data_IF_703713236344
#
_entry.id   IF_703713236344
#
_cell.length_a   1.000
_cell.length_b   1.000
_cell.length_c   1.000
_cell.angle_alpha   90.00
_cell.angle_beta   90.00
_cell.angle_gamma   90.00
#
_symmetry.space_group_name_H-M   'P 1'
#
loop_
_entity.id
_entity.type
_entity.pdbx_description
1 polymer ?
#
# COMPACT_ATOMS: atom_id res chain seq x y z
N UNK A 1 -66.00 49.89 7.24
CA UNK A 1 -66.57 48.42 8.00
C UNK A 1 -65.06 48.13 7.82
N UNK A 2 -64.14 47.87 8.54
CA UNK A 2 -62.79 47.34 7.62
C UNK A 2 -61.93 46.72 9.20
N UNK A 3 -62.01 45.13 8.34
CA UNK A 3 -61.26 44.19 9.18
C UNK A 3 -59.99 44.12 8.93
N UNK A 4 -58.60 44.50 9.53
CA UNK A 4 -57.36 44.17 9.92
C UNK A 4 -57.33 42.78 10.01
N UNK A 5 -56.38 42.43 8.94
CA UNK A 5 -55.68 40.89 9.18
C UNK A 5 -54.57 41.01 9.85
N UNK A 6 -54.25 40.65 11.44
CA UNK A 6 -52.83 40.08 11.48
C UNK A 6 -52.00 38.76 10.95
N UNK A 7 -51.16 39.32 10.55
CA UNK A 7 -50.15 38.55 9.76
C UNK A 7 -49.00 37.89 11.02
N UNK A 8 -49.16 36.68 11.44
CA UNK A 8 -48.14 36.34 12.31
C UNK A 8 -47.01 35.43 12.16
N UNK A 9 -45.96 36.07 11.58
CA UNK A 9 -44.96 35.55 10.17
C UNK A 9 -44.07 34.67 12.10
N UNK A 10 -44.11 33.45 11.99
CA UNK A 10 -43.14 33.00 12.60
C UNK A 10 -41.87 32.36 11.98
N UNK A 11 -40.60 32.67 12.95
CA UNK A 11 -39.47 32.63 11.86
C UNK A 11 -38.88 31.65 12.70
N UNK A 12 -38.54 30.15 11.97
CA UNK A 12 -37.94 29.11 12.12
C UNK A 12 -36.78 29.59 11.92
N UNK A 13 -35.95 29.79 12.86
CA UNK A 13 -34.40 30.00 13.17
C UNK A 13 -33.98 28.54 12.93
N UNK A 14 -33.68 27.99 11.63
CA UNK A 14 -32.76 26.88 11.56
C UNK A 14 -31.58 26.60 11.69
N UNK A 15 -31.14 26.11 13.50
CA UNK A 15 -29.72 26.23 13.62
C UNK A 15 -29.34 24.70 12.65
N UNK A 16 -28.07 25.50 11.70
CA UNK A 16 -27.20 25.30 11.14
C UNK A 16 -26.12 25.02 12.22
N UNK A 17 -25.96 23.54 12.32
CA UNK A 17 -24.64 23.31 13.44
C UNK A 17 -23.30 23.46 12.31
N UNK A 18 -22.71 24.60 12.66
CA UNK A 18 -21.37 24.18 11.37
C UNK A 18 -20.90 23.24 12.16
N UNK A 19 -20.84 22.00 10.98
CA UNK A 19 -19.67 21.35 11.54
C UNK A 19 -18.36 21.85 11.00
N UNK A 20 -17.80 22.86 11.79
CA UNK A 20 -16.34 23.61 11.88
C UNK A 20 -15.45 22.03 11.65
N UNK A 21 -14.54 21.60 10.19
CA UNK A 21 -14.23 21.75 10.19
C UNK A 21 -12.67 21.88 11.20
N UNK A 22 -12.51 20.55 11.46
CA UNK A 22 -11.07 20.94 12.40
C UNK A 22 -10.05 21.47 12.04
N UNK A 23 -9.50 22.35 12.61
CA UNK A 23 -8.09 22.94 11.65
C UNK A 23 -7.54 22.52 10.88
N UNK A 24 -7.45 22.95 9.59
CA UNK A 24 -6.19 22.93 9.11
C UNK A 24 -4.73 22.91 9.92
N UNK A 25 -4.03 21.95 9.85
CA UNK A 25 -2.96 21.43 10.26
C UNK A 25 -1.86 22.39 9.45
N UNK A 26 -0.81 23.18 10.22
CA UNK A 26 0.47 23.32 9.77
C UNK A 26 0.81 23.08 8.52
N UNK A 27 1.03 24.00 7.38
CA UNK A 27 2.17 23.46 6.22
C UNK A 27 3.20 23.27 6.46
N UNK A 28 4.26 23.44 7.39
CA UNK A 28 5.20 23.15 7.67
C UNK A 28 5.99 21.88 8.25
N UNK A 29 6.88 21.38 8.80
CA UNK A 29 7.45 20.09 8.94
C UNK A 29 6.97 20.62 10.80
N UNK A 30 6.98 19.24 11.48
CA UNK A 30 6.76 18.67 12.92
C UNK A 30 7.43 18.35 13.17
N UNK A 31 7.38 18.16 14.54
CA UNK A 31 8.77 17.16 15.14
C UNK A 31 8.05 16.55 16.48
N UNK A 32 8.20 15.57 16.97
CA UNK A 32 7.69 14.72 17.75
C UNK A 32 8.61 14.08 18.84
N UNK A 33 9.10 15.14 19.72
CA UNK A 33 9.70 13.96 20.98
C UNK A 33 9.41 12.82 21.77
N UNK A 34 9.95 12.02 21.30
CA UNK A 34 9.17 10.33 22.47
C UNK A 34 10.65 10.36 23.01
N UNK A 35 11.87 10.62 23.75
CA UNK A 35 12.75 10.96 24.96
C UNK A 35 12.09 11.35 26.32
N UNK A 36 10.76 12.14 26.30
CA UNK A 36 10.36 12.63 27.59
C UNK A 36 9.73 11.64 27.82
N UNK A 37 9.29 12.04 29.61
CA UNK A 37 8.57 11.28 29.95
C UNK A 37 6.63 11.43 29.34
N UNK A 38 6.46 13.01 29.67
CA UNK A 38 5.69 13.39 29.20
C UNK A 38 4.93 13.48 27.30
N UNK A 39 5.87 12.84 26.68
CA UNK A 39 5.40 12.41 25.61
C UNK A 39 4.41 10.91 25.25
N UNK A 40 4.27 10.66 26.53
CA UNK A 40 3.15 9.95 26.62
C UNK A 40 2.13 10.22 25.92
N UNK A 41 1.92 11.30 25.41
CA UNK A 41 0.03 11.50 24.58
C UNK A 41 -0.73 10.59 23.35
N UNK A 42 -1.88 10.05 23.98
CA UNK A 42 -2.74 9.60 23.38
C UNK A 42 -3.10 10.58 22.23
N UNK A 43 -2.94 9.38 21.14
CA UNK A 43 -4.00 10.30 19.94
C UNK A 43 -5.53 10.95 20.05
N UNK A 44 -5.37 12.52 19.55
CA UNK A 44 -6.69 12.77 19.63
C UNK A 44 -7.37 13.56 18.43
N UNK A 45 -8.42 13.37 18.00
CA UNK A 45 -8.67 14.36 16.90
C UNK A 45 -8.41 16.35 16.88
N UNK A 46 -8.54 16.24 18.21
CA UNK A 46 -8.21 17.92 18.57
C UNK A 46 -6.90 18.09 18.67
N UNK A 47 -5.88 17.03 19.18
CA UNK A 47 -4.88 17.23 18.88
C UNK A 47 -3.91 17.06 18.08
N UNK A 48 -4.07 16.20 17.01
CA UNK A 48 -3.98 15.90 15.62
C UNK A 48 -2.74 14.83 16.01
N UNK A 49 -2.60 14.47 17.13
CA UNK A 49 -1.08 13.46 17.37
C UNK A 49 -1.09 12.40 18.16
N UNK A 50 -0.06 11.43 18.61
CA UNK A 50 0.21 10.31 19.83
C UNK A 50 -0.06 9.29 19.37
N UNK A 51 0.42 8.43 20.97
CA UNK A 51 0.23 7.02 20.84
C UNK A 51 -0.92 6.46 19.85
N UNK A 52 -1.15 5.65 19.16
CA UNK A 52 -2.64 5.10 18.97
C UNK A 52 -2.96 3.96 18.97
N UNK A 53 -4.42 3.46 18.37
CA UNK A 53 -5.04 2.42 18.54
C UNK A 53 -4.74 1.27 19.84
N UNK A 54 -5.00 2.42 20.80
CA UNK A 54 -4.97 1.34 22.68
C UNK A 54 -2.91 1.08 22.85
N UNK A 55 -1.95 1.73 22.16
CA UNK A 55 -0.52 1.13 22.41
C UNK A 55 -0.14 2.57 22.86
N UNK A 56 1.35 1.98 23.75
CA UNK A 56 1.57 3.11 24.75
C UNK A 56 2.71 2.25 24.82
N UNK A 57 3.97 2.68 24.43
CA UNK A 57 5.29 1.96 25.35
C UNK A 57 5.37 3.31 26.54
N UNK A 58 6.16 1.87 27.46
CA UNK A 58 6.85 2.10 28.81
C UNK A 58 7.94 2.26 29.17
N UNK A 59 8.42 3.57 29.59
CA UNK A 59 10.68 3.19 30.03
C UNK A 59 10.69 1.84 30.44
N UNK A 60 9.44 1.16 31.54
CA UNK A 60 9.83 -0.18 31.93
C UNK A 60 9.47 -1.26 31.07
N UNK A 61 8.70 -0.97 29.72
CA UNK A 61 8.94 -1.88 28.92
C UNK A 61 8.35 -1.39 27.70
N UNK A 62 9.80 -1.25 26.85
CA UNK A 62 9.00 -0.82 25.26
C UNK A 62 8.75 -1.57 24.61
N UNK A 63 7.65 -1.83 24.11
CA UNK A 63 6.67 -2.37 23.47
C UNK A 63 6.14 -1.76 21.91
N UNK A 64 5.89 -2.48 20.78
CA UNK A 64 5.33 -2.38 19.63
C UNK A 64 4.34 -1.80 19.79
N UNK A 65 4.07 -0.65 18.79
CA UNK A 65 2.70 0.38 19.21
C UNK A 65 2.69 1.67 17.91
N UNK A 66 1.54 1.81 18.17
CA UNK A 66 1.42 2.89 16.79
C UNK A 66 1.37 4.37 17.26
N UNK A 67 2.04 5.14 16.51
CA UNK A 67 2.51 6.45 16.25
C UNK A 67 1.50 7.05 15.12
N UNK A 68 0.31 7.93 15.73
CA UNK A 68 -0.53 8.54 14.67
C UNK A 68 -0.43 10.09 14.29
N UNK A 69 -0.30 10.54 13.14
CA UNK A 69 -0.37 12.03 13.13
C UNK A 69 -1.48 12.54 11.99
N UNK A 70 -2.35 13.65 12.43
CA UNK A 70 -3.40 13.99 11.37
C UNK A 70 -2.55 14.93 10.77
N UNK A 71 -2.45 13.98 8.84
CA UNK A 71 -2.39 14.35 8.11
C UNK A 71 -3.16 14.81 6.66
N UNK A 72 -3.04 15.75 5.93
CA UNK A 72 -3.91 16.15 4.50
C UNK A 72 -3.19 14.61 3.67
N UNK A 73 -3.97 14.78 2.95
CA UNK A 73 -3.73 13.90 1.68
C UNK A 73 -2.66 14.30 1.03
N UNK A 74 -1.41 13.50 0.85
CA UNK A 74 -0.30 13.69 -0.03
C UNK A 74 0.74 12.96 0.51
N UNK A 75 2.06 13.14 -0.18
CA UNK A 75 3.27 12.30 0.20
C UNK A 75 4.03 12.93 1.48
N UNK A 76 4.40 12.76 2.23
CA UNK A 76 4.96 12.99 3.54
C UNK A 76 6.58 12.24 3.83
N UNK A 77 7.88 13.12 4.08
CA UNK A 77 9.04 12.37 4.04
C UNK A 77 8.71 12.59 5.88
N UNK A 78 9.12 11.34 6.07
CA UNK A 78 9.26 10.95 8.13
C UNK A 78 10.78 10.66 8.04
N UNK A 79 11.03 11.18 8.76
CA UNK A 79 12.17 11.03 9.46
C UNK A 79 12.12 10.53 10.77
N UNK A 80 12.81 9.54 11.07
CA UNK A 80 12.83 8.97 12.87
C UNK A 80 14.25 8.56 13.04
N UNK A 81 14.50 9.28 14.15
CA UNK A 81 15.69 9.19 14.70
C UNK A 81 15.45 7.87 15.93
N UNK A 82 16.03 6.70 15.78
CA UNK A 82 15.99 5.33 16.73
C UNK A 82 17.44 5.47 17.36
N UNK A 83 17.14 4.52 18.24
CA UNK A 83 18.29 4.41 19.66
C UNK A 83 17.59 4.44 20.89
N UNK A 84 18.17 4.05 22.17
CA UNK A 84 17.34 4.44 23.25
C UNK A 84 19.29 4.67 24.17
N UNK A 85 19.13 5.55 24.97
CA UNK A 85 20.03 6.19 26.54
C UNK A 85 20.60 4.95 26.90
N UNK A 86 19.96 4.22 27.60
CA UNK A 86 20.37 2.52 28.16
C UNK A 86 20.53 1.18 27.19
N UNK A 87 19.18 1.21 26.71
CA UNK A 87 19.47 -0.01 26.29
C UNK A 87 19.59 -0.26 24.56
N UNK A 88 20.22 -1.59 23.98
CA UNK A 88 20.06 -1.67 23.04
C UNK A 88 18.72 -1.76 21.84
N UNK A 89 18.71 -1.72 20.73
CA UNK A 89 17.24 -1.71 20.37
C UNK A 89 17.04 -2.27 19.31
N UNK A 90 16.15 -2.93 18.55
CA UNK A 90 15.73 -3.10 17.32
C UNK A 90 14.35 -2.51 16.88
N UNK A 91 14.68 -2.30 15.68
CA UNK A 91 13.03 -1.75 15.51
C UNK A 91 12.82 -2.12 13.92
N UNK A 92 11.59 -2.29 13.77
CA UNK A 92 11.26 -2.73 12.18
C UNK A 92 10.07 -1.17 11.92
N UNK A 93 9.69 -1.01 11.23
CA UNK A 93 9.02 0.03 10.72
C UNK A 93 7.95 -0.13 10.00
N UNK A 94 6.67 0.09 9.99
CA UNK A 94 5.68 -0.56 9.17
C UNK A 94 4.49 1.14 8.98
N UNK A 95 4.25 1.59 8.11
CA UNK A 95 3.51 2.67 7.94
C UNK A 95 1.84 2.09 7.27
N UNK A 96 0.40 3.19 7.85
CA UNK A 96 -0.60 2.80 7.14
C UNK A 96 -0.84 1.37 7.69
N UNK A 97 -1.40 0.75 6.41
CA UNK A 97 -1.97 -0.74 6.34
C UNK A 97 -1.13 -1.56 6.29
N UNK A 98 0.53 -1.53 7.27
CA UNK A 98 1.36 -2.22 7.43
C UNK A 98 2.37 -2.48 5.98
N UNK A 99 2.58 -1.33 4.97
CA UNK A 99 3.37 -0.87 4.74
C UNK A 99 4.95 -0.90 5.13
N UNK A 100 5.80 -1.84 4.85
CA UNK A 100 7.10 -2.09 5.78
C UNK A 100 8.17 -0.92 4.72
N UNK A 101 8.75 0.02 5.85
CA UNK A 101 9.52 0.64 5.65
C UNK A 101 10.91 0.79 5.88
N UNK A 102 11.21 -0.43 6.75
CA UNK A 102 12.30 -0.89 7.28
C UNK A 102 12.33 -1.86 8.13
N UNK A 103 13.32 -3.08 7.94
CA UNK A 103 13.15 -3.85 8.88
C UNK A 103 14.91 -3.71 9.88
N UNK A 104 14.72 -4.35 10.80
CA UNK A 104 16.17 -4.98 12.00
C UNK A 104 17.12 -4.04 11.73
N UNK A 105 16.59 -2.61 11.94
CA UNK A 105 17.40 -1.23 12.43
C UNK A 105 18.21 -1.91 14.36
N UNK A 106 18.98 -2.90 14.30
CA UNK A 106 19.90 -2.80 15.52
C UNK A 106 20.55 -1.43 16.01
N UNK A 107 20.29 -0.95 17.12
CA UNK A 107 20.88 -0.10 17.85
C UNK A 107 21.75 -0.02 19.32
N UNK A 108 22.80 -0.57 19.51
CA UNK A 108 23.87 0.44 20.69
C UNK A 108 22.95 1.11 21.61
N UNK A 109 22.93 0.54 23.05
CA UNK A 109 22.71 1.46 23.69
C UNK A 109 23.55 2.95 23.45
N UNK A 110 22.74 3.64 23.85
CA UNK A 110 23.50 5.70 23.61
C UNK A 110 23.83 5.73 22.00
N UNK A 111 23.49 4.87 21.26
CA UNK A 111 23.81 5.20 19.24
C UNK A 111 22.59 5.57 19.22
N UNK A 112 22.15 6.65 18.84
CA UNK A 112 21.37 7.18 17.58
C UNK A 112 21.89 7.28 16.32
N UNK A 113 20.28 6.66 14.89
CA UNK A 113 20.36 6.58 13.58
C UNK A 113 19.51 7.51 13.33
N UNK A 114 19.58 8.25 12.44
CA UNK A 114 18.23 8.61 11.45
C UNK A 114 17.99 7.67 10.47
N UNK A 115 16.48 7.57 9.82
CA UNK A 115 16.50 7.18 8.64
C UNK A 115 15.22 7.97 7.99
N UNK A 116 15.18 7.94 7.22
CA UNK A 116 14.23 8.86 6.56
C UNK A 116 13.36 7.75 5.61
N UNK A 117 11.62 8.03 5.52
CA UNK A 117 10.67 7.56 4.42
C UNK A 117 10.18 8.02 4.00
N UNK A 118 9.65 7.44 2.53
CA UNK A 118 8.02 8.44 2.31
C UNK A 118 7.27 7.55 2.56
N UNK A 119 5.64 8.35 3.31
CA UNK A 119 4.72 7.97 3.32
C UNK A 119 3.07 8.35 2.57
N UNK A 120 2.76 8.04 1.61
CA UNK A 120 1.50 8.30 1.36
C UNK A 120 0.28 8.31 1.80
N UNK A 121 -0.31 9.35 1.90
CA UNK A 121 -1.80 9.32 3.02
C UNK A 121 -2.73 9.75 1.93
N UNK A 122 -3.96 9.13 1.97
CA UNK A 122 -4.73 9.41 0.99
C UNK A 122 -6.30 8.89 1.62
N UNK A 123 -6.98 9.51 1.20
CA UNK A 123 -8.92 9.92 1.66
C UNK A 123 -9.24 8.91 0.23
N UNK A 124 -10.84 8.39 0.28
CA UNK A 124 -11.80 8.33 -0.82
C UNK A 124 -11.98 9.06 -1.38
N UNK A 125 -11.74 10.61 -1.13
CA UNK A 125 -12.45 11.79 -1.62
C UNK A 125 -11.04 12.20 -2.82
N UNK A 126 -12.28 12.44 -4.26
CA UNK A 126 -12.20 12.68 -5.11
C UNK A 126 -12.63 13.96 -5.58
N UNK A 127 -12.59 15.06 -6.75
CA UNK A 127 -12.86 16.23 -7.07
C UNK A 127 -13.70 15.52 -7.84
N UNK A 128 -15.35 16.47 -6.93
CA UNK A 128 -16.66 15.88 -7.60
C UNK A 128 -16.94 16.39 -9.03
N UNK A 129 -17.42 15.26 -9.88
CA UNK A 129 -17.97 16.40 -11.29
C UNK A 129 -18.69 17.26 -11.72
N UNK A 130 -18.85 18.00 -12.79
CA UNK A 130 -20.04 19.30 -12.36
C UNK A 130 -21.32 18.45 -12.62
N UNK A 131 -22.27 19.44 -12.08
CA UNK A 131 -23.93 18.77 -11.46
C UNK A 131 -24.94 17.51 -12.53
N UNK A 132 -23.68 18.20 -13.75
CA UNK A 132 -24.81 17.14 -15.03
C UNK A 132 -23.61 15.86 -15.35
N UNK A 133 -22.31 15.74 -14.83
CA UNK A 133 -21.95 14.87 -15.37
C UNK A 133 -21.92 13.53 -14.70
N UNK A 134 -22.00 12.33 -14.90
CA UNK A 134 -21.40 11.09 -14.30
C UNK A 134 -20.08 10.74 -13.47
N UNK A 135 -20.41 10.09 -12.40
CA UNK A 135 -19.55 9.97 -11.20
C UNK A 135 -19.65 10.30 -10.12
N UNK A 136 -18.70 10.08 -9.02
CA UNK A 136 -19.01 10.49 -7.77
C UNK A 136 -17.69 11.27 -7.20
N UNK A 137 -18.13 11.77 -5.93
CA UNK A 137 -17.10 12.68 -5.13
C UNK A 137 -15.62 11.38 -4.18
N UNK A 138 -16.00 10.59 -4.26
CA UNK A 138 -15.50 9.43 -3.49
C UNK A 138 -15.17 8.02 -4.31
N UNK A 139 -14.20 7.26 -3.78
CA UNK A 139 -14.18 5.91 -4.15
C UNK A 139 -14.96 5.01 -3.69
N UNK A 140 -15.74 4.14 -4.04
CA UNK A 140 -16.71 3.38 -3.56
C UNK A 140 -16.32 1.91 -3.10
N UNK A 141 -15.69 2.34 -1.49
CA UNK A 141 -14.88 0.87 -0.64
C UNK A 141 -15.54 0.08 -0.57
N UNK A 142 -14.77 -0.96 -0.16
CA UNK A 142 -15.93 -2.33 -0.42
C UNK A 142 -16.12 -2.13 1.74
N UNK A 143 -17.16 -2.94 2.02
CA UNK A 143 -17.27 -3.17 3.16
C UNK A 143 -16.29 -3.86 4.34
N UNK A 144 -15.64 -2.54 5.18
CA UNK A 144 -14.71 -2.83 6.29
C UNK A 144 -13.76 -2.32 5.61
N UNK A 145 -13.76 -1.54 4.79
CA UNK A 145 -12.60 -0.72 3.94
C UNK A 145 -12.19 0.50 4.58
N UNK A 146 -13.32 1.39 4.68
CA UNK A 146 -13.54 2.21 5.95
C UNK A 146 -13.26 2.60 6.97
N UNK A 147 -12.46 1.50 7.76
CA UNK A 147 -11.93 1.37 9.01
C UNK A 147 -10.26 1.15 8.72
N UNK A 148 -10.02 0.93 7.77
CA UNK A 148 -8.60 0.38 7.28
C UNK A 148 -7.58 1.67 7.35
N UNK A 149 -6.74 1.99 7.86
CA UNK A 149 -5.50 2.83 8.31
C UNK A 149 -5.27 3.51 6.87
N UNK A 150 -5.31 2.85 5.48
CA UNK A 150 -5.47 3.41 4.65
C UNK A 150 -6.34 4.67 3.43
N UNK A 151 -7.23 4.99 4.40
CA UNK A 151 -8.03 5.69 3.43
C UNK A 151 -8.59 6.82 4.39
N UNK A 152 -7.70 7.00 5.40
CA UNK A 152 -8.54 8.12 6.69
C UNK A 152 -7.07 9.47 6.05
N UNK A 153 -7.44 10.43 7.29
CA UNK A 153 -6.38 11.92 7.06
C UNK A 153 -5.43 11.85 8.16
N UNK A 154 -4.92 10.54 8.41
CA UNK A 154 -3.73 10.08 9.30
C UNK A 154 -2.82 9.69 8.93
N UNK A 155 -1.70 10.11 8.90
CA UNK A 155 -0.37 8.69 8.87
C UNK A 155 -0.27 8.34 9.96
N UNK A 156 0.29 7.02 9.66
CA UNK A 156 -0.11 6.43 10.98
C UNK A 156 1.62 5.17 10.82
N UNK A 157 2.20 5.38 11.61
CA UNK A 157 3.12 4.71 11.52
C UNK A 157 3.27 3.49 13.01
N UNK A 158 4.02 2.22 12.88
CA UNK A 158 3.84 1.02 13.26
C UNK A 158 5.54 0.64 13.73
N UNK A 159 5.63 1.11 14.80
CA UNK A 159 7.25 0.58 15.47
C UNK A 159 6.90 -1.03 15.86
N UNK A 160 7.71 -1.65 15.47
CA UNK A 160 7.80 -3.30 16.01
C UNK A 160 9.31 -3.70 16.43
N UNK A 161 9.21 -5.06 17.02
CA UNK A 161 10.56 -5.44 17.69
C UNK A 161 10.03 -5.81 19.43
N UNK A 162 11.13 -6.63 19.56
CA UNK A 162 10.95 -6.66 21.10
C UNK A 162 11.04 -5.87 21.90
N UNK A 163 12.23 -4.69 21.15
CA UNK A 163 12.15 -3.02 21.84
C UNK A 163 12.48 -2.50 20.96
N UNK A 164 11.14 -1.89 20.32
CA UNK A 164 12.23 -0.74 19.31
C UNK A 164 12.10 0.31 20.26
N UNK A 165 13.10 1.49 19.72
CA UNK A 165 13.84 2.55 19.93
C UNK A 165 13.55 3.51 19.48
N UNK A 166 12.64 4.34 19.47
CA UNK A 166 12.13 5.61 18.83
C UNK A 166 12.58 6.78 19.82
N UNK A 167 13.73 7.85 19.54
CA UNK A 167 13.41 8.75 20.34
C UNK A 167 12.76 10.37 19.53
N UNK A 168 12.59 10.23 18.17
CA UNK A 168 12.22 11.37 17.91
C UNK A 168 11.26 10.97 15.90
N UNK A 169 10.15 11.96 16.27
CA UNK A 169 9.79 11.88 15.05
C UNK A 169 9.54 13.08 13.74
N UNK A 170 10.14 13.17 12.96
CA UNK A 170 9.88 14.40 12.06
C UNK A 170 8.79 14.47 10.41
N UNK A 171 8.24 15.12 10.70
CA UNK A 171 7.68 15.09 9.32
C UNK A 171 7.18 16.44 8.30
N UNK A 172 7.34 15.88 7.28
CA UNK A 172 7.37 17.34 6.27
C UNK A 172 6.52 16.77 5.07
N UNK A 173 5.58 18.03 4.26
CA UNK A 173 5.59 17.50 3.13
C UNK A 173 6.61 17.10 2.41
N UNK A 174 6.81 16.38 1.50
CA UNK A 174 7.14 15.64 0.30
C UNK A 174 6.76 16.36 -1.25
N UNK A 175 7.34 16.70 -2.04
CA UNK A 175 7.21 17.21 -3.64
C UNK A 175 7.98 15.80 -4.18
N UNK A 176 7.55 14.31 -4.20
CA UNK A 176 8.83 13.66 -5.05
C UNK A 176 7.28 13.14 -5.97
N UNK A 177 8.44 12.08 -7.16
CA UNK A 177 7.27 11.08 -7.56
C UNK A 177 6.68 10.22 -6.79
N UNK A 178 5.58 9.74 -7.79
CA UNK A 178 4.78 8.74 -7.10
C UNK A 178 4.51 7.60 -7.42
N UNK A 179 4.65 5.99 -7.40
CA UNK A 179 4.64 5.01 -8.05
C UNK A 179 3.00 4.94 -7.50
N UNK A 180 1.77 4.87 -8.15
CA UNK A 180 0.86 4.30 -8.29
C UNK A 180 0.36 2.75 -8.51
N UNK A 181 0.33 2.17 -7.32
CA UNK A 181 -0.18 0.63 -7.50
C UNK A 181 -1.88 0.23 -7.71
N UNK A 182 -2.21 -0.04 -9.14
CA UNK A 182 -3.25 -0.62 -9.42
C UNK A 182 -3.23 -2.23 -9.61
N UNK A 183 -4.16 -3.09 -8.54
CA UNK A 183 -4.12 -3.89 -8.38
C UNK A 183 -5.32 -4.60 -7.85
N UNK A 184 -4.82 -6.13 -7.85
CA UNK A 184 -6.20 -6.56 -6.84
C UNK A 184 -5.28 -7.14 -5.39
N UNK A 185 -5.87 -8.25 -5.02
CA UNK A 185 -5.23 -9.10 -3.60
C UNK A 185 -4.50 -9.12 -3.19
N UNK A 186 -3.62 -9.46 -4.29
CA UNK A 186 -1.77 -9.67 -4.60
C UNK A 186 -0.97 -8.85 -4.78
N UNK A 187 -1.34 -7.50 -4.62
CA UNK A 187 -1.06 -5.95 -4.44
C UNK A 187 -1.69 -5.33 -3.36
N UNK A 188 -2.90 -5.39 -2.80
CA UNK A 188 -3.46 -4.80 -1.66
C UNK A 188 -2.24 -4.91 -0.67
N UNK A 189 -2.22 -3.67 0.20
CA UNK A 189 -1.88 -3.46 1.62
C UNK A 189 -2.89 -4.42 2.36
N UNK A 190 -2.75 -5.76 2.66
CA UNK A 190 -3.82 -6.70 3.34
C UNK A 190 -3.32 -6.14 4.94
N UNK A 191 -4.60 -6.09 5.29
CA UNK A 191 -4.93 -5.66 7.08
C UNK A 191 -4.51 -6.35 8.22
N UNK A 192 -4.60 -7.61 7.91
CA UNK A 192 -4.56 -8.64 9.12
C UNK A 192 -3.32 -9.71 8.35
N UNK A 193 -2.62 -9.99 9.33
CA UNK A 193 -1.48 -11.05 9.69
C UNK A 193 -1.84 -12.68 9.29
N UNK A 194 -1.45 -13.08 8.77
CA UNK A 194 -0.16 -13.14 8.26
C UNK A 194 -0.18 -13.05 6.65
N UNK A 195 -0.88 -12.78 6.22
CA UNK A 195 -1.27 -12.14 4.62
C UNK A 195 -1.31 -10.65 4.32
N UNK A 196 -0.21 -10.58 2.92
CA UNK A 196 0.90 -9.69 3.12
C UNK A 196 1.01 -10.18 1.11
N UNK A 197 1.32 -8.59 0.47
CA UNK A 197 1.43 -8.51 -0.85
C UNK A 197 2.62 -8.05 -1.21
N UNK A 198 3.50 -8.20 -2.22
CA UNK A 198 4.33 -7.38 -3.23
C UNK A 198 4.36 -5.97 -2.76
N UNK A 199 3.32 -5.49 -2.85
CA UNK A 199 2.66 -3.94 -2.77
C UNK A 199 2.93 -3.41 -1.61
N UNK A 200 2.83 -4.13 -0.68
CA UNK A 200 2.85 -3.83 0.80
C UNK A 200 4.42 -3.91 1.14
N UNK A 201 4.98 -4.67 0.45
CA UNK A 201 6.64 -4.70 1.19
C UNK A 201 7.58 -3.90 0.28
N UNK A 202 6.81 -3.30 -1.16
CA UNK A 202 7.52 -2.54 -2.14
C UNK A 202 8.29 -1.34 -1.53
N UNK A 203 7.61 -0.53 -0.46
CA UNK A 203 8.16 0.77 -0.33
C UNK A 203 10.09 0.86 0.45
N UNK A 204 9.86 -0.71 1.24
CA UNK A 204 11.09 -0.59 1.91
C UNK A 204 12.58 -0.41 0.73
N UNK A 205 12.35 -0.55 -0.32
CA UNK A 205 13.29 -0.94 -1.71
C UNK A 205 13.27 0.28 -1.92
N UNK A 206 12.94 1.36 -1.50
CA UNK A 206 13.22 2.53 -1.87
C UNK A 206 13.97 3.61 -1.41
N UNK A 207 14.76 4.87 -1.78
CA UNK A 207 15.09 5.62 -1.33
C UNK A 207 13.92 7.11 -0.83
N UNK A 208 14.15 7.44 0.00
CA UNK A 208 13.30 8.42 0.06
C UNK A 208 12.75 9.37 -0.49
N UNK A 209 13.54 9.54 -1.99
CA UNK A 209 12.59 10.67 -3.09
C UNK A 209 12.16 9.45 -4.01
N UNK A 210 10.93 8.70 -3.72
CA UNK A 210 9.90 8.26 -4.32
C UNK A 210 8.73 7.72 -3.24
N UNK A 211 7.79 8.22 -3.86
CA UNK A 211 6.00 7.14 -2.66
C UNK A 211 5.81 6.12 -3.62
N UNK A 212 5.35 5.60 -2.73
CA UNK A 212 4.26 4.10 -3.05
C UNK A 212 2.84 4.83 -2.70
N UNK A 213 2.08 4.88 -3.48
CA UNK A 213 0.79 4.87 -3.25
C UNK A 213 -0.55 3.79 -3.79
N UNK A 214 -0.15 2.87 -2.88
CA UNK A 214 -0.74 1.81 -3.38
C UNK A 214 -2.42 1.44 -3.15
N UNK A 215 -3.26 1.38 -4.41
CA UNK A 215 -4.74 2.10 -4.32
C UNK A 215 -5.12 0.55 -5.11
N UNK A 216 -4.66 -0.55 -4.94
CA UNK A 216 -5.11 -1.94 -5.21
C UNK A 216 -6.00 -2.46 -3.82
N UNK A 217 -6.60 -3.42 -4.40
CA UNK A 217 -7.89 -3.77 -3.48
C UNK A 217 -8.37 -5.54 -3.91
N UNK A 218 -8.58 -6.35 -2.50
CA UNK A 218 -9.04 -7.25 -2.70
C UNK A 218 -10.10 -7.75 -3.60
N UNK A 219 -10.22 -8.50 -4.47
CA UNK A 219 -11.49 -8.69 -5.53
C UNK A 219 -10.83 -7.82 -6.90
N UNK A 220 -10.31 -6.88 -6.91
CA UNK A 220 -10.47 -6.16 -8.12
C UNK A 220 -10.21 -6.60 -9.24
N UNK A 221 -11.11 -6.72 -10.47
CA UNK A 221 -10.47 -6.24 -11.83
C UNK A 221 -10.07 -5.04 -12.38
N UNK A 222 -9.32 -5.36 -13.74
CA UNK A 222 -9.24 -3.71 -14.31
C UNK A 222 -10.62 -3.41 -14.51
N UNK A 223 -11.65 -4.50 -15.05
CA UNK A 223 -13.32 -3.18 -15.18
C UNK A 223 -13.52 -2.94 -13.70
N UNK A 224 -13.76 -3.44 -12.59
CA UNK A 224 -14.48 -3.15 -11.35
C UNK A 224 -13.56 -2.20 -10.89
N UNK A 225 -11.94 -1.52 -11.04
CA UNK A 225 -11.26 -0.69 -10.63
C UNK A 225 -11.80 0.37 -10.95
N UNK A 226 -12.07 0.51 -12.12
CA UNK A 226 -12.82 1.75 -12.99
C UNK A 226 -14.19 1.99 -12.94
N UNK A 227 -15.02 0.94 -12.04
CA UNK A 227 -16.24 1.17 -12.13
C UNK A 227 -16.42 1.40 -10.32
N UNK A 228 -15.82 1.48 -9.27
CA UNK A 228 -15.43 1.54 -7.93
C UNK A 228 -14.69 2.99 -7.81
N UNK A 229 -14.32 3.64 -8.91
CA UNK A 229 -14.14 5.19 -9.19
C UNK A 229 -12.70 4.84 -8.59
N UNK A 230 -11.87 3.95 -8.68
CA UNK A 230 -9.99 3.65 -7.95
C UNK A 230 -9.49 4.46 -8.80
N UNK A 231 -9.87 4.05 -9.80
CA UNK A 231 -8.88 4.74 -10.92
C UNK A 231 -9.18 5.79 -11.29
N UNK A 232 -10.49 6.50 -10.86
CA UNK A 232 -10.40 8.12 -11.23
C UNK A 232 -9.71 8.88 -10.06
N UNK A 233 -9.77 7.91 -8.68
CA UNK A 233 -8.97 8.74 -7.81
C UNK A 233 -7.37 8.43 -7.76
N UNK A 234 -6.77 7.66 -8.69
CA UNK A 234 -5.02 7.62 -9.00
C UNK A 234 -5.12 8.33 -10.08
N UNK A 235 -5.71 8.59 -11.13
CA UNK A 235 -5.72 9.88 -12.10
C UNK A 235 -6.12 11.55 -11.82
N UNK A 236 -6.71 11.42 -10.30
CA UNK A 236 -7.09 12.87 -10.06
C UNK A 236 -6.09 13.18 -8.90
N UNK A 237 -4.77 12.36 -9.10
CA UNK A 237 -3.68 12.45 -8.20
C UNK A 237 -2.32 12.81 -9.19
N UNK A 238 -2.27 12.10 -10.03
CA UNK A 238 -1.10 11.57 -11.15
C UNK A 238 -0.69 13.30 -11.87
N UNK A 239 0.64 12.98 -11.95
CA UNK A 239 1.31 14.00 -12.62
C UNK A 239 2.41 13.62 -12.72
N UNK A 240 2.80 14.25 -14.11
CA UNK A 240 3.88 14.21 -14.91
C UNK A 240 5.57 13.80 -13.61
N UNK A 241 6.16 12.59 -14.37
CA UNK A 241 7.26 11.92 -13.52
C UNK A 241 6.82 11.03 -12.51
N UNK A 242 5.12 11.00 -12.61
CA UNK A 242 4.79 9.34 -11.89
C UNK A 242 4.74 8.40 -12.73
N UNK A 243 4.31 7.15 -12.19
CA UNK A 243 4.92 5.95 -12.36
C UNK A 243 3.31 5.49 -12.04
N UNK A 244 2.75 4.69 -13.29
CA UNK A 244 1.36 3.86 -12.27
C UNK A 244 1.79 1.93 -13.30
N UNK A 245 1.98 1.18 -11.99
CA UNK A 245 1.78 -0.16 -12.10
C UNK A 245 0.87 -0.62 -11.97
N UNK A 246 0.54 -1.65 -12.79
CA UNK A 246 -1.03 -1.78 -13.55
C UNK A 246 -0.63 -3.76 -13.71
N UNK A 247 -1.39 -4.44 -12.54
CA UNK A 247 -1.50 -5.90 -12.36
C UNK A 247 -2.46 -6.33 -12.25
N UNK A 248 -3.42 -6.78 -12.58
CA UNK A 248 -4.74 -7.83 -12.73
C UNK A 248 -4.20 -8.97 -13.62
N UNK A 249 -5.25 -9.89 -13.22
CA UNK A 249 -6.06 -11.41 -14.04
C UNK A 249 -6.16 -12.32 -12.72
N UNK A 250 -5.80 -12.11 -11.78
CA UNK A 250 -6.55 -13.25 -10.58
C UNK A 250 -7.97 -13.21 -10.92
N UNK A 251 -8.72 -12.14 -11.21
CA UNK A 251 -9.79 -11.95 -10.70
C UNK A 251 -10.96 -11.88 -11.98
N UNK A 252 -9.77 -11.25 -13.22
CA UNK A 252 -10.48 -10.67 -14.45
C UNK A 252 -10.61 -12.29 -15.17
N UNK A 253 -10.34 -13.18 -14.82
CA UNK A 253 -10.25 -14.38 -15.60
C UNK A 253 -11.84 -15.22 -15.37
N UNK A 254 -12.39 -15.15 -13.77
CA UNK A 254 -13.21 -15.59 -13.02
C UNK A 254 -14.18 -15.91 -14.33
N UNK A 255 -14.60 -16.62 -15.12
CA UNK A 255 -15.76 -16.48 -15.67
C UNK A 255 -17.16 -16.69 -15.02
N UNK A 256 -17.61 -17.13 -13.54
CA UNK A 256 -18.39 -17.10 -12.96
C UNK A 256 -18.91 -15.85 -12.28
N UNK A 257 -17.68 -14.70 -12.69
CA UNK A 257 -18.03 -13.49 -12.02
C UNK A 257 -18.60 -12.32 -13.15
N UNK A 258 -20.02 -12.74 -13.87
CA UNK A 258 -19.86 -12.21 -15.27
C UNK A 258 -19.98 -10.97 -15.51
N UNK A 259 -20.10 -9.67 -14.47
CA UNK A 259 -20.28 -8.38 -14.51
C UNK A 259 -18.58 -7.99 -14.74
N UNK A 260 -17.65 -8.33 -13.67
CA UNK A 260 -16.40 -8.71 -14.13
C UNK A 260 -15.13 -8.79 -15.11
N UNK A 261 -15.66 -10.01 -15.25
CA UNK A 261 -14.77 -11.14 -16.36
C UNK A 261 -14.45 -9.67 -17.54
N UNK A 262 -13.42 -10.24 -18.02
CA UNK A 262 -13.02 -9.80 -18.95
C UNK A 262 -12.06 -10.87 -19.79
N UNK A 263 -12.26 -11.19 -21.27
CA UNK A 263 -11.51 -12.62 -22.08
C UNK A 263 -10.00 -11.95 -22.49
N UNK A 264 -9.03 -12.50 -22.34
CA UNK A 264 -7.71 -12.11 -22.38
C UNK A 264 -7.41 -11.41 -23.42
N UNK A 265 -7.51 -12.16 -24.91
CA UNK A 265 -7.24 -11.58 -25.69
C UNK A 265 -7.50 -10.07 -26.24
N UNK A 266 -9.16 -10.39 -26.14
CA UNK A 266 -10.05 -8.84 -26.22
C UNK A 266 -10.14 -8.01 -25.40
N UNK A 267 -11.43 -8.00 -24.24
CA UNK A 267 -11.36 -6.71 -23.72
C UNK A 267 -10.37 -6.43 -22.51
N UNK A 268 -9.82 -7.67 -21.88
CA UNK A 268 -8.47 -7.39 -20.90
C UNK A 268 -7.29 -6.49 -21.40
N UNK A 269 -7.13 -6.91 -22.86
CA UNK A 269 -6.27 -6.27 -23.34
C UNK A 269 -6.77 -4.82 -24.21
N UNK A 270 -7.45 -4.79 -24.02
CA UNK A 270 -8.00 -3.46 -24.50
C UNK A 270 -8.32 -1.90 -22.74
N UNK A 271 -8.83 -3.27 -21.79
CA UNK A 271 -8.63 -2.44 -20.50
C UNK A 271 -7.35 -1.75 -20.29
N UNK A 272 -6.81 -2.80 -20.57
CA UNK A 272 -4.73 -2.24 -20.37
C UNK A 272 -4.60 -1.27 -21.02
N UNK A 273 -4.83 -1.30 -22.36
CA UNK A 273 -4.76 0.13 -22.88
C UNK A 273 -5.43 1.32 -22.58
N UNK A 274 -6.19 1.34 -21.89
CA UNK A 274 -7.16 2.21 -21.15
C UNK A 274 -6.44 3.15 -20.09
N UNK A 275 -5.76 2.14 -19.70
CA UNK A 275 -4.88 2.50 -18.17
C UNK A 275 -3.79 2.92 -18.45
N UNK A 276 -3.18 2.37 -19.78
CA UNK A 276 -1.58 3.23 -20.38
C UNK A 276 -1.99 4.38 -20.56
N UNK A 277 -3.12 4.45 -21.83
CA UNK A 277 -2.93 6.14 -22.38
C UNK A 277 -3.67 6.65 -21.56
N UNK A 278 -4.62 7.33 -20.40
CA UNK A 278 -4.99 7.63 -19.10
C UNK A 278 -3.50 8.01 -18.76
N UNK A 279 -2.48 7.31 -18.18
CA UNK A 279 -1.02 7.61 -17.91
C UNK A 279 -0.27 8.14 -18.54
N UNK A 280 -0.43 8.39 -19.59
CA UNK A 280 0.82 9.14 -20.53
C UNK A 280 -0.38 10.66 -20.78
N UNK A 281 -1.30 10.33 -20.90
CA UNK A 281 -1.99 11.69 -21.07
C UNK A 281 -1.64 12.67 -19.83
N UNK A 282 -1.30 12.19 -18.56
CA UNK A 282 -1.15 12.84 -17.64
C UNK A 282 0.51 13.07 -17.50
N UNK A 283 1.66 12.56 -18.08
CA UNK A 283 3.08 12.54 -18.39
C UNK A 283 3.67 11.35 -17.37
N UNK A 284 2.44 10.30 -17.09
CA UNK A 284 3.07 9.31 -16.29
C UNK A 284 4.07 8.26 -17.21
N UNK A 285 4.59 7.46 -16.50
CA UNK A 285 5.08 6.13 -17.03
C UNK A 285 4.38 5.33 -16.62
N UNK A 286 3.55 4.59 -17.69
CA UNK A 286 3.34 2.83 -17.20
C UNK A 286 4.03 2.16 -17.62
N UNK A 287 3.67 0.75 -16.53
CA UNK A 287 4.42 -0.21 -16.30
C UNK A 287 3.26 -1.55 -15.77
N UNK A 288 3.48 -2.56 -16.89
CA UNK A 288 2.44 -3.73 -16.96
C UNK A 288 3.03 -4.51 -16.25
N UNK A 289 2.50 -5.20 -15.08
CA UNK A 289 3.29 -6.04 -14.14
C UNK A 289 2.09 -7.39 -14.89
N UNK A 290 2.79 -8.55 -14.69
CA UNK A 290 1.80 -10.10 -15.13
C UNK A 290 1.33 -10.74 -13.84
N UNK A 291 0.76 -11.11 -14.01
CA UNK A 291 0.46 -11.99 -12.64
C UNK A 291 1.09 -12.68 -12.16
N UNK A 292 1.43 -13.22 -11.17
CA UNK A 292 2.02 -13.96 -10.76
C UNK A 292 1.01 -15.65 -10.38
N UNK A 293 2.26 -16.78 -10.66
CA UNK A 293 1.17 -17.52 -10.83
C UNK A 293 0.71 -18.02 -8.92
N UNK A 294 -0.07 -18.91 -8.82
CA UNK A 294 -0.73 -19.77 -8.38
C UNK A 294 0.13 -21.09 -7.87
N UNK A 295 0.61 -21.57 -6.39
CA UNK A 295 0.56 -22.28 -6.06
C UNK A 295 0.93 -23.82 -6.49
N UNK A 296 0.13 -24.04 -7.42
CA UNK A 296 0.15 -25.30 -8.41
C UNK A 296 1.36 -26.12 -8.71
N UNK A 297 1.42 -27.03 -8.29
CA UNK A 297 2.86 -28.18 -9.07
C UNK A 297 1.93 -29.15 -9.79
N UNK A 298 2.77 -29.80 -10.52
CA UNK A 298 2.66 -31.05 -11.71
C UNK A 298 3.32 -31.74 -10.63
N UNK A 299 3.11 -33.15 -10.94
CA UNK A 299 4.29 -34.40 -10.28
C UNK A 299 5.25 -34.34 -10.81
N UNK A 300 5.76 -33.41 -11.33
CA UNK A 300 7.05 -33.39 -12.02
C UNK A 300 7.45 -32.62 -10.94
N UNK A 301 6.57 -31.51 -9.93
CA UNK A 301 7.22 -29.93 -9.52
C UNK A 301 7.53 -29.50 -9.91
N UNK A 302 7.13 -29.08 -11.14
CA UNK A 302 7.01 -27.75 -11.94
C UNK A 302 5.42 -26.85 -11.72
N UNK A 303 5.63 -25.20 -12.01
CA UNK A 303 4.27 -25.00 -11.73
C UNK A 303 3.61 -25.29 -13.47
N UNK A 304 2.18 -25.27 -12.84
CA UNK A 304 1.22 -25.10 -13.87
C UNK A 304 0.80 -23.97 -14.28
N UNK A 305 0.66 -23.23 -14.92
CA UNK A 305 -0.03 -21.81 -15.79
C UNK A 305 -1.39 -22.18 -15.48
N UNK A 306 -1.77 -21.20 -14.38
CA UNK A 306 -2.72 -20.76 -13.41
C UNK A 306 -4.06 -20.05 -14.01
N UNK A 307 -2.94 -19.29 -14.73
CA UNK A 307 -3.82 -17.45 -15.23
C UNK A 307 -4.44 -18.35 -16.81
N UNK A 308 -4.25 -18.99 -17.47
CA UNK A 308 -4.17 -19.30 -19.18
C UNK A 308 -3.38 -18.19 -20.06
N UNK A 309 -4.02 -17.41 -20.25
CA UNK A 309 -3.73 -16.52 -21.78
C UNK A 309 -3.78 -15.18 -21.54
N UNK A 310 -3.76 -14.63 -19.62
CA UNK A 310 -3.82 -13.51 -19.26
C UNK A 310 -2.46 -12.69 -19.50
N UNK A 311 -1.45 -13.72 -18.91
CA UNK A 311 0.36 -13.06 -18.56
C UNK A 311 0.76 -12.62 -19.92
N UNK A 312 -0.15 -14.06 -21.21
CA UNK A 312 0.60 -13.61 -22.85
C UNK A 312 -0.29 -12.82 -23.51
N UNK A 313 -1.34 -12.10 -22.87
CA UNK A 313 -1.93 -10.47 -23.18
C UNK A 313 -0.86 -9.74 -22.87
N UNK A 314 -1.11 -9.74 -21.58
CA UNK A 314 0.11 -8.87 -20.98
C UNK A 314 1.27 -8.33 -21.68
N UNK A 315 1.83 -9.37 -22.31
CA UNK A 315 3.51 -9.36 -22.69
C UNK A 315 3.07 -8.70 -24.09
N UNK A 316 2.20 -9.27 -24.85
CA UNK A 316 1.37 -9.02 -25.94
C UNK A 316 1.32 -7.30 -26.09
N UNK A 317 0.69 -6.66 -24.94
CA UNK A 317 0.66 -5.23 -24.97
C UNK A 317 1.66 -4.30 -25.10
N UNK A 318 2.36 -5.13 -23.61
CA UNK A 318 3.63 -4.28 -23.55
C UNK A 318 4.26 -4.32 -24.84
N UNK A 319 4.58 -4.88 -25.72
CA UNK A 319 5.42 -4.72 -26.64
C UNK A 319 4.93 -4.12 -27.63
N UNK A 320 3.43 -4.52 -27.80
CA UNK A 320 3.00 -3.63 -28.97
C UNK A 320 3.07 -2.12 -28.74
N UNK A 321 2.65 -1.17 -27.70
CA UNK A 321 2.20 -0.41 -26.87
C UNK A 321 3.37 0.03 -26.74
N UNK A 322 4.97 -0.14 -26.96
CA UNK A 322 6.13 -0.10 -26.39
C UNK A 322 5.92 0.42 -24.67
N UNK A 323 5.01 -0.29 -23.68
CA UNK A 323 5.41 -0.16 -22.24
C UNK A 323 6.57 -1.24 -21.67
N UNK A 324 7.12 -0.85 -20.49
CA UNK A 324 7.82 -1.36 -19.65
C UNK A 324 6.58 -2.71 -18.94
N UNK A 325 7.51 -3.72 -18.95
CA UNK A 325 7.50 -5.21 -19.06
C UNK A 325 8.08 -5.72 -17.69
N UNK A 326 7.26 -5.55 -16.22
CA UNK A 326 7.93 -6.98 -15.19
C UNK A 326 7.33 -8.01 -14.89
N UNK A 327 7.66 -9.05 -15.58
CA UNK A 327 7.41 -10.59 -15.92
C UNK A 327 7.46 -11.46 -14.59
N UNK A 328 6.23 -10.96 -13.46
CA UNK A 328 6.38 -11.68 -12.31
C UNK A 328 5.64 -12.93 -12.75
N UNK A 329 4.82 -13.23 -13.81
CA UNK A 329 4.44 -14.61 -13.84
C UNK A 329 5.87 -15.52 -14.19
N UNK A 330 6.52 -14.91 -14.68
CA UNK A 330 8.17 -16.12 -15.24
C UNK A 330 8.94 -15.77 -14.12
N UNK A 331 8.62 -14.26 -13.00
CA UNK A 331 9.76 -14.58 -11.64
C UNK A 331 9.16 -15.33 -10.32
N UNK A 332 7.86 -15.64 -10.81
CA UNK A 332 7.56 -16.19 -9.73
C UNK A 332 7.25 -18.00 -9.74
N UNK A 333 7.38 -18.54 -11.13
CA UNK A 333 7.53 -19.43 -11.72
C UNK A 333 8.70 -20.14 -10.81
N UNK A 334 10.14 -19.84 -11.42
CA UNK A 334 10.98 -19.69 -10.92
C UNK A 334 11.27 -19.55 -9.43
N UNK A 335 10.62 -18.69 -8.72
CA UNK A 335 10.37 -18.41 -7.07
C UNK A 335 9.79 -19.50 -6.70
N UNK A 336 8.98 -20.43 -6.97
CA UNK A 336 8.20 -21.44 -6.31
C UNK A 336 8.84 -22.56 -6.47
N UNK A 337 9.29 -22.95 -8.27
CA UNK A 337 10.35 -23.82 -8.55
C UNK A 337 11.43 -24.51 -7.33
N UNK A 338 11.87 -23.57 -7.34
CA UNK A 338 13.20 -22.97 -6.65
C UNK A 338 12.89 -23.56 -5.41
N UNK A 339 11.80 -23.27 -4.44
CA UNK A 339 11.42 -23.79 -2.99
C UNK A 339 11.25 -25.32 -3.55
N UNK A 340 10.48 -25.65 -4.48
CA UNK A 340 10.01 -26.78 -4.37
C UNK A 340 8.61 -26.98 -3.62
N UNK A 341 7.83 -28.21 -3.94
CA UNK A 341 6.71 -28.17 -3.13
C UNK A 341 6.27 -28.53 -2.21
N UNK A 342 7.41 -28.81 -1.41
CA UNK A 342 7.31 -29.42 -0.16
C UNK A 342 7.56 -27.95 0.48
N UNK A 343 8.64 -26.70 0.20
CA UNK A 343 9.00 -25.67 1.40
C UNK A 343 8.26 -24.70 0.61
N UNK A 344 7.59 -24.73 -0.77
CA UNK A 344 6.67 -23.14 -1.52
C UNK A 344 5.80 -23.39 -0.36
N UNK A 345 4.55 -23.83 0.18
CA UNK A 345 4.02 -23.59 0.89
C UNK A 345 3.85 -22.34 1.92
N UNK A 346 5.62 -22.39 2.37
CA UNK A 346 6.10 -21.34 3.70
C UNK A 346 5.93 -20.13 3.03
N UNK A 347 5.88 -20.06 1.84
CA UNK A 347 6.00 -18.58 1.37
C UNK A 347 4.04 -18.09 1.31
N UNK A 348 3.15 -18.70 1.39
CA UNK A 348 1.82 -18.37 1.73
C UNK A 348 1.09 -18.46 2.88
N UNK A 349 -0.36 -17.48 2.56
CA UNK A 349 -1.21 -16.97 3.78
C UNK A 349 -1.39 -18.68 4.30
N UNK A 350 -2.37 -18.53 5.55
CA UNK A 350 -2.96 -19.38 6.03
C UNK A 350 -2.16 -21.13 6.06
N UNK A 351 -1.02 -20.46 6.82
CA UNK A 351 0.38 -21.64 6.91
C UNK A 351 0.60 -22.37 5.54
N UNK A 352 0.21 -22.02 4.46
CA UNK A 352 0.30 -22.55 2.74
C UNK A 352 -0.97 -23.64 2.65
N UNK A 353 -2.10 -22.79 3.56
CA UNK A 353 -3.45 -23.64 3.02
C UNK A 353 -3.73 -22.87 1.73
N UNK A 354 -3.47 -21.56 1.57
CA UNK A 354 -3.94 -20.74 0.68
C UNK A 354 -2.49 -21.03 -0.68
N UNK A 355 -3.27 -20.53 -1.92
CA UNK A 355 -2.30 -21.10 -3.01
C UNK A 355 -2.72 -19.63 -3.92
N UNK A 356 -3.15 -18.55 -3.18
CA UNK A 356 -3.04 -17.47 -4.12
C UNK A 356 -2.02 -16.41 -3.39
N UNK A 357 -2.43 -15.98 -2.24
CA UNK A 357 -2.01 -15.01 -1.51
C UNK A 357 -0.56 -15.63 -0.83
N UNK A 358 0.30 -14.44 -0.46
CA UNK A 358 1.62 -14.74 0.15
C UNK A 358 0.83 -13.83 1.81
N UNK A 359 2.16 -14.63 2.26
CA UNK A 359 2.85 -14.42 3.66
C UNK A 359 3.69 -12.87 3.56
N UNK A 360 4.29 -12.65 4.79
CA UNK A 360 5.35 -12.07 4.77
C UNK A 360 6.60 -12.46 3.86
N UNK A 361 7.01 -13.14 4.18
CA UNK A 361 8.20 -13.98 3.43
C UNK A 361 7.97 -14.33 1.68
N UNK A 362 6.58 -14.76 1.63
CA UNK A 362 6.73 -14.79 -0.23
C UNK A 362 6.38 -13.45 -0.74
N UNK A 363 5.70 -12.66 0.09
CA UNK A 363 5.58 -11.17 -0.88
C UNK A 363 6.50 -10.33 -0.44
N UNK A 364 7.75 -10.47 0.20
CA UNK A 364 8.94 -9.71 0.49
C UNK A 364 9.61 -10.25 -0.70
N UNK A 365 9.75 -11.84 -0.85
CA UNK A 365 10.56 -11.96 -2.35
C UNK A 365 9.80 -11.74 -3.93
N UNK A 366 8.55 -11.72 -3.68
CA UNK A 366 7.86 -10.89 -4.95
C UNK A 366 8.06 -9.45 -5.47
N UNK A 367 8.33 -8.63 -3.83
CA UNK A 367 8.77 -7.15 -4.34
C UNK A 367 10.05 -7.19 -4.96
N UNK A 368 11.04 -8.29 -4.45
CA UNK A 368 12.45 -7.93 -4.53
C UNK A 368 12.63 -8.30 -6.26
N UNK A 369 11.33 -9.49 -6.69
CA UNK A 369 11.17 -9.83 -8.30
C UNK A 369 10.51 -8.63 -9.02
N UNK A 370 9.93 -7.81 -8.28
CA UNK A 370 9.57 -6.25 -9.01
C UNK A 370 10.52 -5.14 -9.22
N UNK A 371 11.26 -5.07 -7.86
CA UNK A 371 12.36 -4.13 -8.06
C UNK A 371 13.88 -4.82 -9.15
N UNK A 372 14.15 -6.37 -8.37
CA UNK A 372 14.70 -6.43 -9.72
C UNK A 372 14.29 -6.36 -11.30
N UNK A 373 13.02 -6.22 -11.25
CA UNK A 373 12.46 -5.81 -12.90
C UNK A 373 12.41 -4.58 -13.33
N UNK A 374 12.22 -3.53 -12.70
CA UNK A 374 12.42 -2.08 -12.72
C UNK A 374 14.08 -1.78 -12.93
N UNK A 375 14.65 -2.60 -12.63
CA UNK A 375 16.19 -2.51 -12.90
C UNK A 375 16.50 -2.87 -14.70
N UNK A 376 15.77 -4.36 -15.01
CA UNK A 376 15.90 -5.02 -16.00
C UNK A 376 15.30 -4.35 -17.06
N UNK A 377 14.04 -3.50 -16.74
CA UNK A 377 13.34 -2.88 -17.73
C UNK A 377 13.99 -1.53 -17.81
N UNK A 378 15.43 -1.18 -17.64
CA UNK A 378 15.67 0.11 -17.29
C UNK A 378 15.07 1.24 -17.00
N UNK A 379 13.99 1.29 -16.06
CA UNK A 379 13.04 2.60 -15.51
C UNK A 379 14.18 3.15 -14.87
N UNK A 380 14.00 4.85 -15.41
CA UNK A 380 14.56 5.76 -14.66
C UNK A 380 14.24 5.68 -12.83
N UNK A 381 13.45 4.93 -12.28
CA UNK A 381 13.28 4.55 -10.99
C UNK A 381 13.99 3.83 -10.53
N UNK A 382 14.85 2.96 -11.70
CA UNK A 382 16.34 2.59 -10.92
C UNK A 382 17.41 3.14 -9.75
N UNK A 383 17.29 4.61 -10.22
CA UNK A 383 18.44 5.43 -9.42
C UNK A 383 17.59 5.45 -8.21
N UNK A 384 16.28 5.09 -7.73
CA UNK A 384 15.48 5.25 -6.31
C UNK A 384 15.69 4.50 -5.71
N UNK A 385 15.77 3.25 -5.98
CA UNK A 385 16.10 1.73 -5.38
C UNK A 385 17.43 2.06 -4.49
N UNK A 386 16.59 1.14 -3.17
CA UNK A 386 17.64 1.82 -1.98
C UNK A 386 19.09 0.70 -1.99
N UNK A 387 20.00 1.29 -1.56
CA UNK A 387 21.58 1.21 -2.18
C UNK A 387 21.75 -0.01 -0.95
N UNK A 388 21.41 -0.46 -0.47
CA UNK A 388 21.36 -1.99 0.47
C UNK A 388 20.33 -3.17 -0.54
N UNK A 389 19.91 -2.99 -1.92
CA UNK A 389 18.89 -4.19 -2.90
C UNK A 389 20.63 -3.87 -3.64
N UNK A 390 21.55 -4.83 -3.51
CA UNK A 390 22.47 -5.31 -4.86
C UNK A 390 21.51 -6.17 -5.99
N UNK A 391 21.38 -7.03 -6.08
CA UNK A 391 20.20 -8.09 -7.00
C UNK A 391 19.56 -9.01 -6.39
N UNK A 392 18.52 -9.51 -7.18
CA UNK A 392 17.94 -10.64 -6.99
C UNK A 392 17.72 -12.02 -7.92
N UNK A 393 17.81 -13.00 -7.74
CA UNK A 393 17.36 -14.35 -8.86
C UNK A 393 16.34 -14.88 -7.80
N UNK A 394 15.51 -14.83 -8.44
CA UNK A 394 14.41 -15.94 -7.88
C UNK A 394 14.27 -17.00 -8.04
N UNK A 395 15.42 -17.76 -8.85
CA UNK A 395 15.75 -19.26 -8.69
C UNK A 395 16.41 -18.98 -7.86
N UNK A 396 17.25 -18.13 -6.97
CA UNK A 396 17.85 -18.37 -5.72
C UNK A 396 17.11 -18.02 -4.67
N UNK A 397 16.16 -18.19 -3.92
CA UNK A 397 15.63 -17.11 -3.30
C UNK A 397 15.94 -17.44 -2.06
N UNK A 398 15.97 -16.78 -0.69
CA UNK A 398 16.55 -16.42 0.82
C UNK A 398 15.39 -17.71 0.78
N UNK A 399 16.49 -18.18 2.34
CA UNK A 399 15.54 -19.27 2.94
C UNK A 399 14.49 -18.50 3.89
N UNK A 400 13.29 -19.23 3.84
CA UNK A 400 12.08 -19.38 4.51
C UNK A 400 12.43 -19.21 5.58
N UNK A 401 13.30 -20.59 6.44
CA UNK A 401 13.86 -20.24 7.64
C UNK A 401 14.31 -19.54 8.18
N UNK A 402 15.05 -19.16 7.86
CA UNK A 402 15.85 -17.54 7.95
C UNK A 402 15.19 -16.12 7.37
N UNK A 403 14.19 -16.33 6.90
CA UNK A 403 13.37 -14.76 7.22
C UNK A 403 12.83 -14.58 8.47
N UNK A 404 13.39 -13.89 8.87
CA UNK A 404 12.75 -13.18 10.23
C UNK A 404 11.75 -11.51 9.80
N UNK A 405 11.07 -11.08 10.18
CA UNK A 405 10.12 -10.42 10.58
C UNK A 405 8.78 -9.72 11.70
N UNK A 406 9.42 -8.96 12.36
CA UNK A 406 8.88 -9.06 13.66
C UNK A 406 7.05 -9.06 13.41
N UNK A 407 6.33 -9.66 14.25
CA UNK A 407 4.84 -9.87 13.93
C UNK A 407 4.51 -8.45 13.94
N UNK A 408 3.37 -7.70 12.89
CA UNK A 408 2.78 -6.77 13.35
C UNK A 408 1.60 -6.91 14.34
N UNK A 409 1.52 -5.18 15.18
CA UNK A 409 0.48 -5.49 15.75
C UNK A 409 -1.17 -5.54 15.38
N UNK A 410 -0.97 -5.61 14.21
CA UNK A 410 -2.40 -6.22 13.31
C UNK A 410 -3.26 -7.06 13.35
N UNK A 411 -3.95 -7.72 13.92
CA UNK A 411 -4.88 -8.86 13.73
C UNK A 411 -4.19 -9.78 12.92
N UNK A 412 -4.38 -10.78 13.30
CA UNK A 412 -3.94 -11.96 12.80
C UNK A 412 -5.37 -12.99 12.33
N UNK A 413 -5.37 -12.95 11.12
CA UNK A 413 -6.45 -14.23 10.66
C UNK A 413 -5.57 -14.65 9.65
N UNK A 414 -6.03 -15.92 9.66
CA UNK A 414 -5.88 -17.02 8.34
C UNK A 414 -6.88 -16.61 6.81
N UNK A 415 -7.89 -15.61 7.23
CA UNK A 415 -9.03 -15.77 6.16
C UNK A 415 -8.90 -13.92 6.06
N UNK A 416 -9.19 -13.79 4.43
CA UNK A 416 -8.86 -12.71 3.56
C UNK A 416 -9.87 -11.95 4.08
N UNK A 417 -9.97 -10.61 4.59
CA UNK A 417 -10.86 -9.87 4.32
C UNK A 417 -11.16 -9.50 3.01
N UNK A 418 -12.21 -9.44 2.48
CA UNK A 418 -12.69 -8.77 1.07
C UNK A 418 -12.93 -9.71 0.10
N UNK A 419 -12.91 -11.27 0.12
CA UNK A 419 -13.08 -12.23 -0.93
C UNK A 419 -14.63 -12.21 -0.80
#
# INVERSE_FOLDING_TARGET
>A
MNLRFLSLAAALAAACADAQAVGATADGPRTFDLSQPDSAVTFTAARGYGFDLGTHPSAAAPRPFYFSVAAPEGNYRVTVTFGDDRAPSDTTVRAESRQLLLEHLATPAGVFVARSFIVNVRTPAIPPPPKNAPGGPAVRLNAGEADLLRWDNKLTLEFDGAEPGVRRIELAPAAVPTIFLAGDSTVTDQPDEPATSWGQMLPRFFKPEVAVANHAESGETLKSFIASLRFAKVLSQMKPGDYLFIQFGHNDEKKNWPQTYVEAQTTYAAYLRVFIAEARLRGATPVLVTSMQRRTFDRHGRITNSHGDYPAAVRAVAAADHVALIDLDRASTAFYEALGPERAPLAFNGQGKDATHHDNFGAYELAKCVVQGIRDARLPLADLIADDFTAFDPSRPDSPEAFALPPSLARRSDELRGN
#
